data_IF_981689385829
#
_entry.id   IF_981689385829
#
_cell.length_a   1.000
_cell.length_b   1.000
_cell.length_c   1.000
_cell.angle_alpha   90.00
_cell.angle_beta   90.00
_cell.angle_gamma   90.00
#
_symmetry.space_group_name_H-M   'P 1'
#
loop_
_entity.id
_entity.type
_entity.pdbx_description
1 polymer ?
2 non-polymer ?
3 non-polymer ?
4 water ?
#
# COMPACT_ATOMS: atom_id res chain seq x y z
N UNK A 1 -5.77 -8.32 -11.12
CA UNK A 1 -5.59 -9.08 -9.85
C UNK A 1 -5.41 -8.12 -8.68
N UNK A 2 -5.53 -8.65 -7.47
CA UNK A 2 -5.36 -7.85 -6.27
C UNK A 2 -3.98 -7.19 -6.29
N UNK A 3 -2.96 -7.97 -6.61
CA UNK A 3 -1.59 -7.47 -6.66
C UNK A 3 -1.42 -6.35 -7.68
N UNK A 4 -2.01 -6.51 -8.86
CA UNK A 4 -1.91 -5.48 -9.89
C UNK A 4 -2.57 -4.18 -9.44
N UNK A 5 -3.72 -4.30 -8.79
CA UNK A 5 -4.44 -3.12 -8.31
C UNK A 5 -3.65 -2.40 -7.22
N UNK A 6 -3.01 -3.18 -6.35
CA UNK A 6 -2.20 -2.61 -5.28
C UNK A 6 -1.02 -1.85 -5.88
N UNK A 7 -0.38 -2.44 -6.89
CA UNK A 7 0.75 -1.79 -7.60
C UNK A 7 0.35 -0.46 -8.25
N UNK A 8 -0.83 -0.44 -8.92
CA UNK A 8 -1.25 0.80 -9.56
C UNK A 8 -1.49 1.91 -8.53
N UNK A 9 -2.13 1.53 -7.41
CA UNK A 9 -2.36 2.51 -6.35
C UNK A 9 -1.05 3.13 -5.87
N UNK A 10 -0.07 2.27 -5.59
CA UNK A 10 1.23 2.72 -5.12
C UNK A 10 1.99 3.52 -6.17
N UNK A 11 1.99 3.04 -7.41
CA UNK A 11 2.69 3.73 -8.50
C UNK A 11 2.09 5.11 -8.75
N UNK A 12 0.76 5.20 -8.68
CA UNK A 12 0.08 6.47 -8.91
C UNK A 12 0.43 7.50 -7.84
N UNK A 13 0.52 7.04 -6.59
CA UNK A 13 0.82 7.93 -5.47
C UNK A 13 2.29 8.33 -5.33
N UNK A 14 3.18 7.35 -5.44
CA UNK A 14 4.61 7.59 -5.26
C UNK A 14 5.43 7.86 -6.52
N UNK A 15 4.87 7.54 -7.69
CA UNK A 15 5.60 7.77 -8.92
C UNK A 15 6.82 6.87 -9.04
N UNK A 16 6.67 5.62 -8.62
CA UNK A 16 7.75 4.65 -8.70
C UNK A 16 7.37 3.60 -9.73
N UNK A 17 8.37 3.03 -10.40
CA UNK A 17 8.10 2.02 -11.39
C UNK A 17 7.55 0.78 -10.72
N UNK A 18 6.58 0.13 -11.35
CA UNK A 18 5.96 -1.05 -10.75
C UNK A 18 6.96 -2.18 -10.53
N UNK A 19 8.01 -2.21 -11.34
CA UNK A 19 9.03 -3.24 -11.21
C UNK A 19 9.75 -3.16 -9.86
N UNK A 20 9.65 -2.01 -9.20
CA UNK A 20 10.30 -1.82 -7.90
C UNK A 20 9.32 -2.01 -6.74
N UNK A 21 8.05 -2.23 -7.05
CA UNK A 21 7.04 -2.42 -6.03
C UNK A 21 6.94 -3.91 -5.69
N UNK A 22 7.93 -4.38 -4.93
CA UNK A 22 8.01 -5.78 -4.52
C UNK A 22 7.52 -5.95 -3.08
N UNK A 23 7.14 -7.18 -2.71
CA UNK A 23 6.64 -7.47 -1.35
C UNK A 23 7.48 -6.96 -0.18
N UNK A 24 8.80 -7.04 -0.29
CA UNK A 24 9.67 -6.60 0.80
C UNK A 24 9.98 -5.11 0.81
N UNK A 25 9.52 -4.39 -0.21
CA UNK A 25 9.78 -2.96 -0.29
C UNK A 25 9.02 -2.16 0.76
N UNK A 26 9.77 -1.37 1.53
CA UNK A 26 9.19 -0.51 2.55
C UNK A 26 8.72 0.77 1.86
N UNK A 27 7.50 1.20 2.15
CA UNK A 27 6.99 2.41 1.52
C UNK A 27 7.90 3.61 1.72
N UNK A 28 8.35 3.80 2.95
CA UNK A 28 9.21 4.93 3.27
C UNK A 28 10.66 4.75 2.83
N UNK A 29 11.33 3.75 3.39
CA UNK A 29 12.74 3.52 3.08
C UNK A 29 13.08 3.12 1.65
N UNK A 30 12.21 2.35 1.00
CA UNK A 30 12.50 1.91 -0.35
C UNK A 30 11.76 2.61 -1.47
N UNK A 31 10.53 3.05 -1.21
CA UNK A 31 9.75 3.71 -2.24
C UNK A 31 9.62 5.23 -2.08
N UNK A 32 10.33 5.78 -1.10
CA UNK A 32 10.33 7.21 -0.87
C UNK A 32 9.05 7.90 -0.44
N UNK A 33 8.17 7.17 0.23
CA UNK A 33 6.92 7.77 0.68
C UNK A 33 7.14 8.69 1.87
N UNK A 34 6.51 9.87 1.85
CA UNK A 34 6.61 10.77 2.99
C UNK A 34 5.35 10.55 3.83
N UNK A 35 5.21 11.30 4.92
CA UNK A 35 4.06 11.13 5.80
C UNK A 35 2.71 11.30 5.12
N UNK A 36 2.60 12.28 4.23
CA UNK A 36 1.34 12.49 3.53
C UNK A 36 1.07 11.32 2.60
N UNK A 37 2.10 10.84 1.91
CA UNK A 37 1.95 9.71 0.99
C UNK A 37 1.38 8.50 1.71
N UNK A 38 1.91 8.19 2.88
CA UNK A 38 1.44 7.04 3.63
C UNK A 38 -0.05 7.17 3.96
N UNK A 39 -0.46 8.35 4.42
CA UNK A 39 -1.86 8.59 4.74
C UNK A 39 -2.72 8.41 3.49
N UNK A 40 -2.26 8.96 2.36
CA UNK A 40 -3.02 8.84 1.12
C UNK A 40 -3.06 7.41 0.59
N UNK A 41 -2.00 6.64 0.81
CA UNK A 41 -1.98 5.25 0.37
C UNK A 41 -3.06 4.47 1.12
N UNK A 42 -3.10 4.66 2.44
CA UNK A 42 -4.09 3.97 3.26
C UNK A 42 -5.50 4.34 2.79
N UNK A 43 -5.73 5.64 2.58
CA UNK A 43 -7.03 6.12 2.12
C UNK A 43 -7.42 5.45 0.80
N UNK A 44 -6.46 5.30 -0.10
CA UNK A 44 -6.71 4.69 -1.40
C UNK A 44 -6.97 3.19 -1.30
N UNK A 45 -6.21 2.48 -0.47
CA UNK A 45 -6.44 1.05 -0.32
C UNK A 45 -7.86 0.82 0.18
N UNK A 46 -8.29 1.65 1.12
CA UNK A 46 -9.64 1.53 1.68
C UNK A 46 -10.70 1.76 0.60
N UNK A 47 -10.55 2.86 -0.13
CA UNK A 47 -11.51 3.22 -1.17
C UNK A 47 -11.58 2.18 -2.30
N UNK A 48 -10.43 1.79 -2.83
CA UNK A 48 -10.40 0.83 -3.92
C UNK A 48 -10.84 -0.59 -3.55
N UNK A 49 -10.59 -1.01 -2.32
CA UNK A 49 -10.97 -2.36 -1.91
C UNK A 49 -12.21 -2.42 -1.04
N UNK A 50 -12.85 -1.27 -0.85
CA UNK A 50 -14.07 -1.20 -0.06
C UNK A 50 -13.97 -1.71 1.36
N UNK A 51 -12.85 -1.43 2.02
CA UNK A 51 -12.67 -1.87 3.39
C UNK A 51 -12.16 -0.72 4.25
N UNK A 52 -12.09 -0.97 5.55
CA UNK A 52 -11.60 0.01 6.49
C UNK A 52 -10.32 -0.50 7.12
N UNK A 53 -9.33 0.37 7.21
CA UNK A 53 -8.07 0.02 7.83
C UNK A 53 -7.97 0.90 9.07
N UNK A 54 -8.37 0.36 10.23
CA UNK A 54 -8.32 1.15 11.47
C UNK A 54 -6.91 1.64 11.77
N UNK A 55 -6.81 2.78 12.45
CA UNK A 55 -5.53 3.38 12.79
C UNK A 55 -4.51 2.35 13.26
N UNK A 56 -4.94 1.47 14.16
CA UNK A 56 -4.08 0.43 14.70
C UNK A 56 -3.44 -0.41 13.60
N UNK A 57 -4.27 -0.90 12.68
CA UNK A 57 -3.78 -1.72 11.58
C UNK A 57 -2.91 -0.90 10.63
N UNK A 58 -3.29 0.35 10.39
CA UNK A 58 -2.55 1.22 9.49
C UNK A 58 -1.08 1.34 9.90
N UNK A 59 -0.83 1.42 11.20
CA UNK A 59 0.52 1.54 11.72
C UNK A 59 1.38 0.33 11.36
N UNK A 60 0.73 -0.81 11.15
CA UNK A 60 1.43 -2.04 10.80
C UNK A 60 1.66 -2.21 9.31
N UNK A 61 1.15 -1.28 8.51
CA UNK A 61 1.34 -1.35 7.06
C UNK A 61 2.63 -0.62 6.72
N UNK A 62 3.73 -1.37 6.67
CA UNK A 62 5.04 -0.80 6.40
C UNK A 62 5.62 -1.18 5.04
N UNK A 63 5.25 -2.37 4.55
CA UNK A 63 5.75 -2.85 3.26
C UNK A 63 4.61 -3.17 2.31
N UNK A 64 4.96 -3.34 1.04
CA UNK A 64 4.00 -3.70 0.01
C UNK A 64 3.41 -5.05 0.42
N UNK A 65 4.27 -5.93 0.94
CA UNK A 65 3.83 -7.24 1.37
C UNK A 65 2.76 -7.17 2.45
N UNK A 66 2.90 -6.23 3.38
CA UNK A 66 1.87 -6.09 4.43
C UNK A 66 0.53 -5.81 3.85
N UNK A 67 0.45 -4.88 2.90
CA UNK A 67 -0.83 -4.56 2.30
C UNK A 67 -1.40 -5.74 1.51
N UNK A 68 -0.55 -6.41 0.74
CA UNK A 68 -1.02 -7.54 -0.05
C UNK A 68 -1.52 -8.67 0.85
N UNK A 69 -0.74 -9.03 1.87
CA UNK A 69 -1.13 -10.10 2.78
C UNK A 69 -2.41 -9.75 3.54
N UNK A 70 -2.50 -8.50 3.98
CA UNK A 70 -3.65 -8.01 4.72
C UNK A 70 -4.91 -8.08 3.86
N UNK A 71 -4.83 -7.51 2.66
CA UNK A 71 -5.97 -7.51 1.75
C UNK A 71 -6.39 -8.90 1.30
N UNK A 72 -5.42 -9.75 0.98
CA UNK A 72 -5.73 -11.11 0.52
C UNK A 72 -6.56 -11.88 1.53
N UNK A 73 -6.29 -11.68 2.81
CA UNK A 73 -7.02 -12.37 3.86
C UNK A 73 -8.33 -11.68 4.21
N UNK A 74 -8.33 -10.35 4.18
CA UNK A 74 -9.52 -9.59 4.53
C UNK A 74 -10.55 -9.54 3.40
N UNK A 75 -10.08 -9.43 2.17
CA UNK A 75 -10.97 -9.38 1.00
C UNK A 75 -10.65 -10.49 0.01
X LIG B 1 -3.82 5.00 -11.89
X LIG C 1 -6.34 7.86 -10.25
X LIG D 1 6.96 -0.81 -15.39
X LIG E 1 10.41 2.38 8.61
X LIG F 1 15.25 -0.95 2.03
X LIG G 1 -10.23 4.50 7.66
X LIG H 1 -7.31 -5.63 11.79
X LIG I 1 5.36 -5.77 7.87
#
# INVERSE_FOLDING_TARGET
>A
SLEERVKEIIAEQLGVEKEKITPEAKFVEDLGADSLDVVELIMAFEEEFGIEIPDEDAEKIQTVGDVINYLKEKVGG
>B hetero
1 NA NA
>C hetero
1 ZN ZN
>D hetero
1 ZN ZN
>E hetero
1 ZN ZN
>F hetero
1 ZN ZN
>G hetero
1 ZN ZN
>H hetero
1 ZN ZN
>I hetero
1 ZN ZN
#
